data_IF_365037149254
#
_entry.id   IF_365037149254
#
_cell.length_a   1.000
_cell.length_b   1.000
_cell.length_c   1.000
_cell.angle_alpha   90.00
_cell.angle_beta   90.00
_cell.angle_gamma   90.00
#
_symmetry.space_group_name_H-M   'P 1'
#
loop_
_entity.id
_entity.type
_entity.pdbx_description
1 polymer ?
#
# COMPACT_ATOMS: atom_id res chain seq x y z
N UNK A 1 -1.22 -11.81 7.40
CA UNK A 1 -1.39 -10.55 8.13
C UNK A 1 -2.93 -10.13 8.35
N UNK A 2 -2.93 -9.34 9.79
CA UNK A 2 -4.44 -9.48 10.07
C UNK A 2 -4.89 -8.14 10.58
N UNK A 3 -5.24 -6.91 10.53
CA UNK A 3 -5.49 -5.60 10.77
C UNK A 3 -6.63 -5.05 10.75
N UNK A 4 -6.90 -4.16 12.15
CA UNK A 4 -8.31 -3.51 12.20
C UNK A 4 -8.32 -2.11 12.98
N UNK A 5 -9.10 -1.11 12.57
CA UNK A 5 -8.82 -0.21 13.42
C UNK A 5 -10.61 0.54 14.02
N UNK A 6 -10.40 1.11 14.94
CA UNK A 6 -11.39 1.54 15.61
C UNK A 6 -11.30 3.28 15.42
N UNK A 7 -12.00 3.77 14.79
CA UNK A 7 -11.96 5.32 14.51
C UNK A 7 -12.69 6.05 15.64
N UNK A 8 -12.14 7.13 15.78
CA UNK A 8 -11.32 7.69 16.66
C UNK A 8 -12.37 9.59 16.70
N UNK A 9 -12.48 10.51 17.66
CA UNK A 9 -12.76 11.98 17.45
C UNK A 9 -11.57 12.55 16.56
N UNK A 10 -11.86 13.41 15.29
CA UNK A 10 -11.19 14.20 14.70
C UNK A 10 -10.46 13.60 13.25
N UNK A 11 -11.29 12.31 13.20
CA UNK A 11 -11.24 11.56 11.71
C UNK A 11 -9.78 10.30 12.55
N UNK A 12 -8.94 10.47 13.29
CA UNK A 12 -7.72 9.82 14.02
C UNK A 12 -8.19 8.30 13.77
N UNK A 13 -7.01 7.27 13.70
CA UNK A 13 -8.09 5.88 14.17
C UNK A 13 -6.95 5.29 14.94
N UNK A 14 -7.29 4.28 15.60
CA UNK A 14 -6.49 3.10 16.43
C UNK A 14 -6.49 1.94 16.21
N UNK A 15 -5.48 1.49 15.57
CA UNK A 15 -5.09 0.24 14.66
C UNK A 15 -4.69 -0.89 15.92
N UNK A 16 -5.16 -1.85 15.33
CA UNK A 16 -4.92 -2.97 16.13
C UNK A 16 -4.30 -4.24 14.94
N UNK A 17 -3.64 -5.10 15.15
CA UNK A 17 -3.39 -6.19 14.47
C UNK A 17 -2.47 -7.14 15.30
N UNK A 18 -2.21 -8.70 14.32
CA UNK A 18 -1.31 -9.47 14.73
C UNK A 18 -1.07 -10.15 12.78
N UNK A 19 0.66 -10.52 13.48
CA UNK A 19 1.11 -11.63 12.39
C UNK A 19 1.28 -12.80 13.02
N UNK A 20 0.44 -13.61 11.80
CA UNK A 20 0.71 -15.46 12.25
C UNK A 20 1.58 -15.31 11.12
N UNK A 21 2.74 -16.65 12.04
CA UNK A 21 3.46 -17.26 10.80
C UNK A 21 3.36 -18.64 11.29
N UNK A 22 4.14 -19.61 9.97
CA UNK A 22 4.03 -20.81 9.81
C UNK A 22 5.70 -21.39 9.15
N UNK A 23 6.28 -21.33 10.57
CA UNK A 23 8.41 -21.32 10.19
C UNK A 23 8.53 -23.47 10.68
N UNK A 24 8.85 -23.77 9.12
CA UNK A 24 9.16 -25.22 9.72
C UNK A 24 7.99 -26.24 10.55
N UNK A 25 6.89 -25.83 10.50
CA UNK A 25 5.62 -26.30 11.12
C UNK A 25 5.27 -25.73 12.37
N UNK A 26 5.96 -24.58 13.14
CA UNK A 26 5.45 -24.17 14.08
C UNK A 26 4.67 -23.07 14.08
N UNK A 27 3.62 -22.53 14.68
CA UNK A 27 2.92 -21.49 14.28
C UNK A 27 3.02 -20.46 15.75
N UNK A 28 3.09 -19.36 15.36
CA UNK A 28 3.02 -18.57 16.15
C UNK A 28 2.55 -17.09 15.60
N UNK A 29 1.74 -16.10 16.59
CA UNK A 29 1.20 -15.42 16.94
C UNK A 29 2.00 -14.27 17.43
N UNK A 30 1.85 -13.07 16.15
CA UNK A 30 2.81 -11.63 17.23
C UNK A 30 2.11 -10.92 16.58
N UNK A 31 1.46 -10.25 18.18
CA UNK A 31 0.42 -9.07 18.25
C UNK A 31 1.39 -7.63 18.06
N UNK A 32 0.50 -6.77 17.05
CA UNK A 32 1.04 -5.52 16.54
C UNK A 32 0.97 -4.09 17.43
N UNK A 33 1.81 -3.60 17.84
CA UNK A 33 2.07 -2.17 18.50
C UNK A 33 1.71 -1.34 17.90
N UNK A 34 1.00 -0.67 17.46
CA UNK A 34 0.96 0.54 16.70
C UNK A 34 1.82 1.54 17.58
N UNK A 35 2.78 2.17 16.96
CA UNK A 35 3.72 3.04 17.51
C UNK A 35 3.63 4.58 16.60
N UNK A 36 2.93 4.36 15.37
CA UNK A 36 3.17 5.59 14.54
C UNK A 36 3.78 7.11 14.79
N UNK A 37 3.10 7.17 16.34
CA UNK A 37 3.49 8.42 16.76
C UNK A 37 4.84 9.35 17.16
N UNK A 38 5.13 7.86 17.19
CA UNK A 38 6.87 8.31 17.66
C UNK A 38 7.79 7.64 16.98
N UNK A 39 7.73 7.08 15.53
CA UNK A 39 8.36 6.86 14.57
C UNK A 39 8.61 8.23 13.95
N UNK A 40 9.80 8.74 13.73
CA UNK A 40 10.15 9.96 13.25
C UNK A 40 10.90 9.74 11.77
N UNK A 41 11.37 8.80 11.43
CA UNK A 41 11.92 8.02 10.28
C UNK A 41 10.95 6.84 9.87
N UNK A 42 9.82 7.02 9.37
CA UNK A 42 9.55 5.25 9.46
C UNK A 42 10.22 4.67 7.96
N UNK A 43 10.51 5.59 7.14
CA UNK A 43 11.33 5.84 5.85
C UNK A 43 12.82 4.60 6.05
N UNK A 44 13.19 4.89 6.85
CA UNK A 44 14.38 4.41 7.14
C UNK A 44 14.59 2.92 8.24
N UNK A 45 13.29 2.92 8.63
CA UNK A 45 13.92 2.15 9.89
C UNK A 45 12.90 0.71 9.73
N UNK A 46 14.11 -0.33 9.92
CA UNK A 46 13.48 -1.75 10.21
C UNK A 46 12.82 -1.38 12.08
N UNK A 47 11.68 -2.27 11.62
CA UNK A 47 10.42 -1.97 13.06
C UNK A 47 10.49 -3.37 13.95
N UNK A 48 10.25 -3.70 14.66
CA UNK A 48 9.19 -5.11 15.22
C UNK A 48 7.90 -4.53 15.61
N UNK A 49 7.40 -6.26 15.41
CA UNK A 49 5.34 -6.22 15.72
C UNK A 49 5.71 -5.02 16.95
N UNK A 50 5.99 -4.86 18.11
CA UNK A 50 5.96 -3.80 19.25
C UNK A 50 6.21 -2.61 18.68
N UNK A 51 7.04 -2.21 17.90
CA UNK A 51 7.01 -0.66 17.10
C UNK A 51 6.33 -0.30 15.70
N UNK A 52 5.10 -1.13 15.52
CA UNK A 52 4.78 -0.69 14.08
C UNK A 52 4.15 -0.11 13.90
N UNK A 53 4.60 0.42 12.77
CA UNK A 53 3.61 1.56 11.93
C UNK A 53 2.14 1.56 11.38
N UNK A 54 1.06 1.60 12.09
CA UNK A 54 -0.01 1.37 12.02
C UNK A 54 -0.68 1.89 10.96
N UNK A 55 -1.42 0.41 10.22
CA UNK A 55 -2.06 0.58 8.65
C UNK A 55 -3.01 -0.43 9.02
N UNK A 56 -3.75 -0.80 7.80
CA UNK A 56 -4.33 -1.60 7.36
C UNK A 56 -4.60 -2.33 6.41
N UNK A 57 -3.58 -3.38 5.75
CA UNK A 57 -3.02 -3.91 4.95
C UNK A 57 -4.29 -4.78 4.16
N UNK A 58 -3.93 -4.51 2.71
CA UNK A 58 -5.33 -4.77 1.87
C UNK A 58 -4.51 -6.58 1.11
N UNK A 59 -3.58 -5.87 0.53
CA UNK A 59 -2.23 -6.94 -0.23
C UNK A 59 -1.06 -7.33 0.25
N UNK A 60 -0.99 -8.41 -0.28
CA UNK A 60 0.42 -9.28 0.05
C UNK A 60 0.65 -9.73 -1.11
N UNK A 61 2.25 -9.97 -1.25
CA UNK A 61 2.68 -10.57 -2.14
C UNK A 61 4.20 -10.65 -1.73
N UNK A 62 4.86 -11.99 -1.69
CA UNK A 62 6.09 -12.45 -1.69
C UNK A 62 7.20 -12.83 -2.83
N UNK A 63 8.24 -12.26 -2.62
CA UNK A 63 9.06 -12.34 -3.31
C UNK A 63 10.64 -12.31 -3.18
N UNK A 64 11.76 -12.95 -3.51
CA UNK A 64 12.82 -13.74 -2.85
C UNK A 64 14.38 -12.42 -3.24
N UNK A 65 14.52 -11.56 -2.53
CA UNK A 65 14.90 -11.01 -2.66
C UNK A 65 17.08 -11.20 -2.52
N UNK A 66 17.77 -11.23 -3.11
CA UNK A 66 19.03 -11.92 -2.39
C UNK A 66 19.27 -13.24 -1.47
N UNK A 67 18.33 -14.24 -1.82
CA UNK A 67 18.08 -15.38 -0.81
C UNK A 67 16.96 -15.26 -0.13
N UNK A 68 16.51 -14.23 0.56
CA UNK A 68 15.40 -13.56 1.23
C UNK A 68 14.00 -13.66 0.93
N UNK A 69 13.14 -14.41 1.78
CA UNK A 69 11.77 -13.84 1.09
C UNK A 69 11.14 -12.45 1.81
N UNK A 70 10.78 -11.71 1.10
CA UNK A 70 10.12 -10.29 1.46
C UNK A 70 9.06 -10.72 1.03
N UNK A 71 7.87 -10.50 1.83
CA UNK A 71 6.64 -9.95 1.61
C UNK A 71 6.58 -8.65 1.78
N UNK A 72 5.86 -8.01 0.77
CA UNK A 72 5.47 -6.44 0.51
C UNK A 72 4.24 -6.51 0.56
N UNK A 73 3.41 -5.74 1.60
CA UNK A 73 2.29 -5.33 1.56
C UNK A 73 1.78 -4.10 1.56
N UNK A 74 0.66 -4.04 0.86
CA UNK A 74 0.19 -2.77 0.57
C UNK A 74 -1.18 -2.37 1.14
N UNK A 75 -1.11 -1.21 1.71
CA UNK A 75 -1.98 -0.49 3.13
C UNK A 75 -2.49 0.86 2.82
N UNK A 76 -3.08 1.42 4.00
CA UNK A 76 -4.07 2.31 4.46
C UNK A 76 -3.78 2.93 5.53
N UNK A 77 -3.16 3.91 5.93
CA UNK A 77 -3.40 4.64 6.85
C UNK A 77 -4.33 5.76 7.01
N UNK A 78 -5.79 5.83 7.09
CA UNK A 78 -6.48 7.22 7.35
C UNK A 78 -6.64 7.97 7.86
N UNK A 79 -5.34 8.44 8.66
CA UNK A 79 -4.26 9.45 9.59
C UNK A 79 -5.54 10.43 10.40
N UNK A 80 -5.92 11.15 9.58
CA UNK A 80 -7.00 12.76 10.26
C UNK A 80 -8.13 12.56 9.13
N UNK A 81 -8.95 14.21 9.09
CA UNK A 81 -9.73 14.82 8.88
C UNK A 81 -9.37 15.12 7.37
N UNK A 82 -7.94 15.53 7.18
CA UNK A 82 -7.62 16.15 6.24
C UNK A 82 -6.83 15.44 5.13
N UNK A 83 -5.68 14.65 5.64
CA UNK A 83 -5.12 13.89 5.13
C UNK A 83 -5.08 12.20 5.08
N UNK A 84 -5.03 11.41 4.27
CA UNK A 84 -4.78 9.89 4.42
C UNK A 84 -3.29 9.15 3.42
N UNK A 85 -3.09 8.20 4.03
CA UNK A 85 -1.88 8.02 3.46
C UNK A 85 -1.76 6.02 3.17
N UNK A 86 -1.18 6.03 1.56
CA UNK A 86 -0.79 4.79 1.18
C UNK A 86 0.91 4.42 1.76
N UNK A 87 0.51 3.16 2.29
CA UNK A 87 1.77 2.51 2.79
C UNK A 87 2.42 1.15 1.85
N UNK A 88 3.33 1.31 1.55
CA UNK A 88 4.31 0.10 1.25
C UNK A 88 5.03 -0.24 2.11
N UNK A 89 4.70 -1.41 3.26
CA UNK A 89 5.33 -1.88 4.08
C UNK A 89 6.47 -3.37 3.70
N UNK A 90 7.25 -4.02 4.01
CA UNK A 90 8.20 -5.50 4.03
C UNK A 90 8.35 -5.73 4.97
N UNK A 91 8.06 -7.62 4.83
CA UNK A 91 8.35 -8.04 5.84
C UNK A 91 9.08 -8.91 5.62
N UNK A 92 9.90 -9.45 6.98
CA UNK A 92 10.75 -10.79 6.63
C UNK A 92 10.34 -11.48 8.28
N UNK A 93 11.25 -12.65 8.08
CA UNK A 93 11.13 -13.67 9.18
C UNK A 93 12.42 -13.49 9.66
N UNK A 94 12.81 -13.34 10.54
CA UNK A 94 14.01 -14.69 11.62
C UNK A 94 13.75 -15.69 11.05
N UNK A 95 15.01 -15.92 11.03
CA UNK A 95 15.34 -17.46 11.41
C UNK A 95 14.46 -17.87 12.51
N UNK A 96 13.99 -17.11 13.50
CA UNK A 96 13.23 -18.34 14.09
C UNK A 96 11.50 -18.10 14.23
N UNK A 97 11.72 -17.24 13.11
CA UNK A 97 10.40 -16.83 12.37
C UNK A 97 9.65 -15.68 12.88
N UNK A 98 10.22 -14.89 13.55
CA UNK A 98 9.78 -13.76 13.95
C UNK A 98 9.82 -12.85 13.15
N UNK A 99 8.68 -11.73 12.81
CA UNK A 99 8.33 -11.03 11.85
C UNK A 99 9.43 -9.28 11.85
N UNK A 100 10.13 -9.26 11.37
CA UNK A 100 10.86 -7.88 10.75
C UNK A 100 10.34 -6.94 9.73
N UNK A 101 9.71 -5.52 9.91
CA UNK A 101 9.01 -4.55 9.15
C UNK A 101 9.88 -3.74 8.59
N UNK A 102 9.54 -3.28 7.00
CA UNK A 102 10.79 -2.53 6.90
C UNK A 102 12.47 -2.80 6.51
N UNK A 103 12.44 -4.18 5.48
CA UNK A 103 13.39 -4.51 5.41
C UNK A 103 14.00 -3.31 4.02
N UNK A 104 14.99 -2.78 3.83
CA UNK A 104 15.36 -1.99 3.10
C UNK A 104 15.59 -2.60 1.25
N UNK A 105 14.28 -2.58 0.70
CA UNK A 105 14.60 -3.20 -0.35
C UNK A 105 13.88 -1.71 -1.69
N UNK A 106 13.67 -0.66 -1.16
CA UNK A 106 13.34 0.15 -2.01
C UNK A 106 14.27 0.98 -2.80
N UNK A 107 14.47 1.28 -3.65
CA UNK A 107 15.54 2.28 -4.38
C UNK A 107 14.31 2.99 -4.99
N UNK A 108 15.36 4.69 -4.36
CA UNK A 108 14.91 5.70 -5.01
C UNK A 108 15.98 7.08 -5.02
N UNK A 109 15.95 7.15 -5.97
CA UNK A 109 16.78 7.91 -6.87
C UNK A 109 18.54 8.03 -5.81
N UNK A 110 18.62 6.28 -5.94
CA UNK A 110 20.49 6.38 -5.17
C UNK A 110 20.17 6.06 -3.28
N UNK A 111 18.78 6.09 -3.02
CA UNK A 111 18.70 5.84 -1.64
C UNK A 111 18.17 4.45 -1.53
N UNK A 112 18.77 3.69 -0.73
CA UNK A 112 17.47 2.61 0.18
C UNK A 112 16.58 3.16 0.77
N UNK A 113 15.38 2.77 1.14
CA UNK A 113 14.55 2.59 2.03
C UNK A 113 13.42 1.40 1.95
N UNK A 114 13.44 1.70 3.59
CA UNK A 114 12.35 0.64 4.62
C UNK A 114 10.64 0.24 3.98
N UNK A 115 10.24 1.54 3.83
CA UNK A 115 9.08 1.88 3.51
C UNK A 115 8.76 3.04 2.74
N UNK A 116 8.07 2.42 1.96
CA UNK A 116 7.26 3.81 1.51
C UNK A 116 6.00 4.34 1.80
N UNK A 117 5.77 5.80 2.28
CA UNK A 117 4.58 6.55 2.91
C UNK A 117 4.29 7.48 2.32
N UNK A 118 3.10 7.44 1.11
CA UNK A 118 2.50 8.23 0.34
C UNK A 118 1.36 9.37 1.31
N UNK A 119 1.37 10.64 1.71
CA UNK A 119 0.17 11.41 1.97
C UNK A 119 -0.42 12.65 1.44
N UNK A 120 -1.44 12.44 1.38
CA UNK A 120 -2.22 12.71 -0.05
C UNK A 120 -4.03 13.57 1.02
N UNK A 121 -4.57 14.14 0.06
CA UNK A 121 -5.70 14.67 0.49
C UNK A 121 -6.66 13.46 0.55
N UNK A 122 -7.24 13.70 2.27
CA UNK A 122 -8.45 12.74 2.64
C UNK A 122 -9.61 12.46 1.75
N UNK A 123 -9.70 13.62 0.85
CA UNK A 123 -10.67 13.91 0.19
C UNK A 123 -10.35 13.44 -1.55
N UNK A 124 -9.17 12.69 -1.85
CA UNK A 124 -8.63 12.37 -2.80
C UNK A 124 -9.08 10.93 -2.95
N UNK A 125 -8.68 10.26 -3.87
CA UNK A 125 -8.45 8.68 -4.28
C UNK A 125 -6.99 8.78 -4.74
N UNK A 126 -6.15 7.52 -3.71
CA UNK A 126 -4.60 7.07 -4.90
C UNK A 126 -4.56 6.21 -4.96
N UNK A 127 -4.49 5.52 -6.02
CA UNK A 127 -3.94 4.18 -6.67
C UNK A 127 -3.28 4.04 -6.21
N UNK A 128 -3.01 2.64 -5.67
CA UNK A 128 -1.73 1.81 -4.83
C UNK A 128 -1.76 0.04 -5.84
N UNK A 129 -1.42 -0.71 -6.73
CA UNK A 129 -1.90 -1.57 -6.75
C UNK A 129 -0.36 -2.36 -7.32
N UNK A 130 -0.66 -3.96 -7.14
CA UNK A 130 0.07 -4.58 -8.00
C UNK A 130 -0.01 -4.89 -9.73
N UNK A 131 0.70 -4.64 -10.45
CA UNK A 131 0.46 -5.03 -12.25
C UNK A 131 1.38 -6.09 -11.98
N UNK A 132 0.51 -7.05 -12.92
CA UNK A 132 1.25 -8.18 -13.35
C UNK A 132 1.72 -8.26 -13.93
N UNK A 133 1.51 -7.90 -15.43
CA UNK A 133 1.98 -7.62 -16.92
C UNK A 133 3.10 -6.72 -16.57
N UNK A 134 3.19 -5.57 -15.88
CA UNK A 134 4.37 -4.98 -15.89
C UNK A 134 5.36 -5.01 -14.53
N UNK A 135 5.15 -6.39 -13.95
CA UNK A 135 5.73 -7.23 -12.92
C UNK A 135 6.16 -5.44 -11.74
N UNK A 136 5.27 -4.68 -11.57
CA UNK A 136 5.47 -3.25 -10.65
C UNK A 136 4.59 -3.44 -9.84
N UNK A 137 4.51 -2.36 -8.61
CA UNK A 137 3.72 -1.97 -7.82
C UNK A 137 3.05 -0.23 -8.89
N UNK A 138 2.49 -0.06 -9.19
CA UNK A 138 1.59 1.39 -9.68
C UNK A 138 1.04 2.03 -9.04
N UNK A 139 1.29 3.38 -8.95
CA UNK A 139 0.64 4.24 -8.11
C UNK A 139 0.56 5.74 -8.51
N UNK A 140 -0.73 6.47 -8.12
CA UNK A 140 -0.68 7.55 -8.64
C UNK A 140 0.46 8.55 -8.90
N UNK A 141 0.71 9.40 -9.28
CA UNK A 141 1.95 10.28 -9.12
C UNK A 141 1.16 11.42 -8.04
N UNK A 142 1.57 11.87 -7.13
CA UNK A 142 0.74 12.64 -6.16
C UNK A 142 1.71 14.38 -6.60
N UNK A 143 0.75 15.38 -6.84
CA UNK A 143 1.06 17.17 -6.73
C UNK A 143 0.30 17.43 -6.42
N UNK A 144 0.94 18.47 -5.60
CA UNK A 144 -0.25 19.76 -4.77
C UNK A 144 -1.30 20.42 -5.92
N UNK A 145 -2.10 20.79 -5.46
CA UNK A 145 -3.33 21.27 -6.37
C UNK A 145 -3.00 22.75 -6.66
N UNK A 146 -1.87 23.28 -5.64
CA UNK A 146 -1.18 24.95 -6.42
C UNK A 146 -0.09 24.63 -6.07
N UNK A 147 1.42 25.06 -6.56
CA UNK A 147 2.76 25.33 -6.27
C UNK A 147 2.88 25.79 -4.98
N UNK A 148 2.07 26.79 -4.21
CA UNK A 148 2.11 27.44 -2.87
C UNK A 148 1.64 26.44 -1.57
N UNK A 149 1.14 25.16 -1.96
CA UNK A 149 0.49 24.11 -1.29
C UNK A 149 2.09 22.83 -1.13
N UNK A 150 3.29 23.38 -1.55
CA UNK A 150 4.11 22.71 -1.65
C UNK A 150 3.98 22.32 -0.23
N UNK A 151 4.87 20.64 0.25
CA UNK A 151 4.38 20.29 1.70
C UNK A 151 3.45 20.41 2.44
N UNK A 152 2.28 21.11 2.12
CA UNK A 152 1.32 20.42 2.97
C UNK A 152 0.68 19.43 1.95
N UNK A 153 1.08 18.47 2.15
CA UNK A 153 -0.47 17.13 1.98
C UNK A 153 -1.60 17.02 1.84
N UNK A 154 -2.09 17.49 2.32
CA UNK A 154 -4.06 17.74 2.82
C UNK A 154 -4.57 18.18 1.25
N UNK A 155 -3.28 18.95 1.00
CA UNK A 155 -3.53 19.59 -0.59
C UNK A 155 -3.00 18.82 -1.99
N UNK A 156 -2.59 17.57 -1.32
CA UNK A 156 -1.53 16.52 -2.96
C UNK A 156 -2.63 15.91 -3.42
N UNK A 157 -2.74 15.60 -4.61
CA UNK A 157 -3.50 14.62 -5.34
C UNK A 157 -3.14 14.34 -6.63
N UNK A 158 -3.92 12.79 -7.18
CA UNK A 158 -3.17 12.20 -8.36
C UNK A 158 -3.35 13.27 -9.50
N UNK A 159 -1.72 13.35 -10.26
CA UNK A 159 -2.19 14.21 -11.74
C UNK A 159 -2.32 13.44 -12.63
N UNK A 160 -2.86 12.69 -12.80
CA UNK A 160 -3.51 11.38 -14.02
C UNK A 160 -2.02 10.70 -14.21
N UNK A 161 -0.88 11.33 -13.45
CA UNK A 161 0.59 10.72 -14.81
C UNK A 161 0.48 9.37 -13.15
N UNK A 162 1.36 8.26 -13.67
CA UNK A 162 1.89 7.16 -12.98
C UNK A 162 3.42 6.95 -12.95
N UNK A 163 3.83 6.81 -11.13
CA UNK A 163 4.74 6.01 -10.90
C UNK A 163 4.98 4.51 -10.64
N UNK A 164 5.78 4.28 -11.03
CA UNK A 164 6.09 2.29 -10.33
C UNK A 164 6.81 2.22 -9.51
N UNK A 165 7.33 1.13 -8.64
CA UNK A 165 8.02 0.62 -8.23
C UNK A 165 8.59 -1.04 -9.13
N UNK A 166 9.28 -1.46 -9.75
CA UNK A 166 9.47 -2.07 -10.86
C UNK A 166 10.30 -3.64 -9.95
N UNK A 167 9.77 -4.26 -10.49
CA UNK A 167 10.34 -5.84 -9.36
C UNK A 167 12.19 -6.23 -9.86
N UNK A 168 12.58 -6.47 -9.31
CA UNK A 168 14.19 -7.12 -9.93
C UNK A 168 14.75 -7.91 -8.70
N UNK A 169 15.80 -8.06 -9.04
CA UNK A 169 16.60 -9.36 -8.08
C UNK A 169 16.96 -8.77 -6.66
N UNK A 170 17.29 -8.00 -6.52
CA UNK A 170 17.79 -6.79 -5.10
C UNK A 170 16.82 -6.07 -4.55
N UNK A 171 15.04 -6.00 -4.95
CA UNK A 171 13.87 -5.88 -4.40
C UNK A 171 13.72 -4.78 -5.50
N UNK A 172 12.76 -3.90 -5.29
CA UNK A 172 11.78 -2.70 -5.88
C UNK A 172 13.10 -1.44 -6.20
N UNK A 173 12.83 -1.06 -7.30
CA UNK A 173 13.83 0.22 -8.19
C UNK A 173 12.47 1.19 -8.47
N UNK A 174 12.67 2.43 -7.97
CA UNK A 174 12.05 3.46 -8.52
C UNK A 174 11.89 3.66 -10.12
N UNK A 175 10.48 3.88 -10.96
CA UNK A 175 10.37 4.23 -11.68
C UNK A 175 9.29 5.28 -12.37
N UNK A 176 9.77 6.67 -13.15
CA UNK A 176 8.95 7.94 -12.92
C UNK A 176 8.06 7.72 -14.29
N UNK A 177 7.38 8.16 -14.44
CA UNK A 177 5.98 8.75 -15.45
C UNK A 177 6.19 7.82 -16.64
N UNK A 178 5.79 6.06 -15.89
CA UNK A 178 5.46 5.04 -16.35
C UNK A 178 3.90 5.05 -17.18
N UNK A 179 3.78 4.33 -18.60
CA UNK A 179 2.63 4.39 -19.11
C UNK A 179 2.49 3.17 -18.84
N UNK A 180 0.81 3.23 -17.96
CA UNK A 180 0.18 1.86 -18.01
C UNK A 180 -1.11 1.76 -18.58
N UNK A 181 -1.22 2.35 -19.84
CA UNK A 181 -2.17 2.08 -20.24
C UNK A 181 -1.96 0.62 -21.37
N UNK A 182 -3.19 -0.40 -21.35
CA UNK A 182 -2.90 -1.91 -21.89
C UNK A 182 -2.38 -1.44 -23.46
N UNK A 183 -1.66 -1.78 -24.12
CA UNK A 183 -1.12 -1.75 -25.37
C UNK A 183 -1.74 -2.42 -26.52
N UNK A 184 -2.12 -3.87 -25.62
CA UNK A 184 -3.63 -4.73 -26.36
C UNK A 184 -5.04 -4.93 -26.25
N UNK A 185 -5.11 -3.36 -25.89
CA UNK A 185 -6.33 -2.98 -26.00
C UNK A 185 -6.90 -2.85 -27.52
N UNK A 186 -7.72 -4.27 -27.48
CA UNK A 186 -9.02 -4.35 -28.88
C UNK A 186 -10.00 -3.06 -28.70
N UNK A 187 -10.12 -2.82 -29.89
CA UNK A 187 -11.19 -1.68 -29.65
C UNK A 187 -12.38 -1.72 -28.76
N UNK A 188 -12.56 -1.02 -27.91
CA UNK A 188 -13.58 -1.26 -27.14
C UNK A 188 -14.92 -2.22 -27.44
N UNK A 189 -15.77 -3.12 -27.31
CA UNK A 189 -16.76 -3.46 -27.74
C UNK A 189 -17.55 -2.14 -27.45
N UNK A 190 -18.60 -2.35 -28.75
CA UNK A 190 -19.70 -1.19 -28.80
C UNK A 190 -19.91 -1.45 -28.09
N UNK A 191 -20.58 -0.09 -26.89
CA UNK A 191 -21.53 -0.31 -26.28
C UNK A 191 -22.74 -0.74 -26.12
N UNK A 192 -23.45 -2.03 -25.05
CA UNK A 192 -23.88 -2.58 -25.57
C UNK A 192 -25.47 -1.39 -24.59
N UNK A 193 -26.35 -1.08 -25.41
CA UNK A 193 -27.35 0.36 -25.18
C UNK A 193 -28.06 -0.66 -23.77
N UNK A 194 -27.91 0.18 -22.48
CA UNK A 194 -28.65 -0.20 -21.25
C UNK A 194 -29.80 -0.51 -21.34
N UNK A 195 -30.38 -1.49 -20.87
CA UNK A 195 -32.42 -1.78 -21.56
C UNK A 195 -32.78 -0.61 -20.68
N UNK A 196 -33.74 -0.33 -21.27
CA UNK A 196 -35.05 0.91 -21.01
C UNK A 196 -35.00 0.93 -19.60
N UNK A 197 -35.86 -0.33 -19.75
CA UNK A 197 -36.34 -0.33 -18.00
C UNK A 197 -34.65 -1.93 -17.28
N UNK A 198 -34.57 -1.67 -15.77
CA UNK A 198 -33.56 -2.23 -15.47
C UNK A 198 -34.52 -3.21 -14.11
N UNK A 199 -35.46 -4.06 -14.22
CA UNK A 199 -36.76 -4.21 -13.07
C UNK A 199 -35.87 -4.83 -12.23
N UNK A 200 -34.36 -5.61 -12.56
CA UNK A 200 -33.67 -6.47 -11.86
C UNK A 200 -32.42 -6.28 -11.71
N UNK A 201 -32.16 -5.06 -11.06
CA UNK A 201 -30.57 -4.81 -10.63
C UNK A 201 -29.42 -5.47 -10.30
N UNK A 202 -28.68 -5.95 -10.78
CA UNK A 202 -27.66 -6.71 -10.18
C UNK A 202 -27.03 -6.66 -8.98
N UNK A 203 -27.54 -5.77 -8.51
CA UNK A 203 -26.91 -5.25 -7.25
C UNK A 203 -27.94 -6.05 -6.32
N UNK A 204 -29.66 -5.78 -6.55
CA UNK A 204 -30.44 -6.94 -5.46
C UNK A 204 -29.61 -8.19 -4.93
N UNK A 205 -29.22 -8.36 -3.43
CA UNK A 205 -29.39 -9.58 -3.17
C UNK A 205 -30.36 -10.43 -3.17
N UNK A 206 -30.22 -11.36 -3.90
CA UNK A 206 -30.94 -12.68 -4.23
C UNK A 206 -30.46 -14.25 -3.12
N UNK A 207 -30.99 -14.05 -1.79
CA UNK A 207 -31.16 -15.35 -0.90
C UNK A 207 -31.88 -16.62 -1.72
N UNK A 208 -30.48 -17.65 -2.01
CA UNK A 208 -31.21 -19.12 -2.53
C UNK A 208 -31.66 -19.13 -1.07
#
# INVERSE_FOLDING_TARGET
VYTWNIPQVGGHQKYFGFIQTNTEGKQNIYPLTDNRKQIETPQLQTLSTNTWHGALYYSIRVDNFSGEDVYTLLGIDMNNLFSSKRIIETITLSDEGEPMLGVPVFRVKGKTLSRIVFEFSARATMTLRWNEEMQMIVFDHLSPMRNDYAENYQFYVPDFSYDGFKLTQLGWEYEADIDVRNPDRLAPPTPIKPPVENPEPGFLYKSK
#
